data_IF_831115157459
#
_entry.id   IF_831115157459
#
_cell.length_a   1.000
_cell.length_b   1.000
_cell.length_c   1.000
_cell.angle_alpha   90.00
_cell.angle_beta   90.00
_cell.angle_gamma   90.00
#
_symmetry.space_group_name_H-M   'P 1'
#
loop_
_entity.id
_entity.type
_entity.pdbx_description
1 polymer ?
#
# COMPACT_ATOMS: atom_id res chain seq x y z
N UNK A 1 -20.89 -6.41 20.71
CA UNK A 1 -21.85 -5.91 19.44
C UNK A 1 -21.73 -6.77 18.49
N UNK A 2 -23.05 -6.73 17.79
CA UNK A 2 -23.10 -8.05 16.65
C UNK A 2 -22.45 -7.24 15.40
N UNK A 3 -21.67 -7.84 15.09
CA UNK A 3 -21.13 -8.10 13.34
C UNK A 3 -21.95 -8.35 12.45
N UNK A 4 -22.55 -8.41 12.03
CA UNK A 4 -22.64 -8.97 10.55
C UNK A 4 -21.72 -9.69 9.90
N UNK A 5 -21.98 -10.60 9.96
CA UNK A 5 -20.54 -11.73 9.86
C UNK A 5 -20.96 -12.14 8.23
N UNK A 6 -20.82 -11.09 7.34
CA UNK A 6 -20.77 -11.18 5.81
C UNK A 6 -19.43 -12.09 5.10
N UNK A 7 -19.13 -13.59 5.94
CA UNK A 7 -18.50 -14.49 5.35
C UNK A 7 -19.16 -14.88 3.86
N UNK A 8 -18.49 -14.31 3.05
CA UNK A 8 -18.95 -13.99 1.70
C UNK A 8 -18.26 -15.40 1.27
N UNK A 9 -18.51 -16.61 0.61
CA UNK A 9 -18.66 -18.00 0.90
C UNK A 9 -16.86 -18.41 1.07
N UNK A 10 -17.07 -19.08 2.09
CA UNK A 10 -15.79 -20.06 2.32
C UNK A 10 -14.88 -20.21 1.18
N UNK A 11 -15.29 -20.77 0.07
CA UNK A 11 -14.73 -21.62 -1.33
C UNK A 11 -13.79 -19.89 -2.09
N UNK A 12 -13.79 -18.57 -1.20
CA UNK A 12 -13.50 -17.66 -1.85
C UNK A 12 -11.83 -17.58 -1.40
N UNK A 13 -11.71 -17.70 -0.33
CA UNK A 13 -10.68 -17.45 0.52
C UNK A 13 -9.42 -18.26 0.02
N UNK A 14 -8.23 -17.86 0.59
CA UNK A 14 -6.95 -18.11 0.20
C UNK A 14 -7.54 -19.58 1.54
N UNK A 15 -7.22 -21.04 1.36
CA UNK A 15 -6.80 -22.19 1.75
C UNK A 15 -5.55 -22.57 1.68
N UNK A 16 -4.47 -22.86 2.20
CA UNK A 16 -3.39 -23.60 2.16
C UNK A 16 -3.17 -25.02 1.64
N UNK A 17 -4.42 -25.74 2.38
CA UNK A 17 -4.51 -26.94 2.33
C UNK A 17 -5.37 -27.16 1.01
N UNK A 18 -5.73 -26.25 0.03
CA UNK A 18 -6.65 -26.50 -1.63
C UNK A 18 -5.68 -25.31 -2.47
N UNK A 19 -4.39 -25.69 -1.94
CA UNK A 19 -3.32 -24.92 -3.67
C UNK A 19 -3.59 -25.10 -4.57
N UNK A 20 -4.19 -26.43 -5.05
CA UNK A 20 -4.53 -26.38 -6.34
C UNK A 20 -5.50 -25.90 -6.84
N UNK A 21 -6.61 -24.92 -6.32
CA UNK A 21 -7.74 -23.86 -6.75
C UNK A 21 -7.05 -23.18 -7.18
N UNK A 22 -6.82 -22.58 -7.92
CA UNK A 22 -5.84 -21.46 -8.58
C UNK A 22 -6.87 -19.87 -8.33
N UNK A 23 -8.03 -19.61 -8.51
CA UNK A 23 -8.94 -19.19 -8.49
C UNK A 23 -8.53 -18.43 -6.92
N UNK A 24 -8.52 -19.41 -6.09
CA UNK A 24 -8.48 -18.84 -4.81
C UNK A 24 -7.33 -17.50 -4.81
N UNK A 25 -6.16 -17.75 -5.44
CA UNK A 25 -4.95 -16.54 -5.42
C UNK A 25 -5.64 -14.94 -5.71
N UNK A 26 -6.69 -15.35 -6.27
CA UNK A 26 -7.02 -13.91 -6.67
C UNK A 26 -8.38 -13.91 -6.25
N UNK A 27 -9.26 -14.66 -5.94
CA UNK A 27 -10.81 -14.11 -5.39
C UNK A 27 -10.62 -13.97 -3.45
N UNK A 28 -9.65 -14.31 -2.89
CA UNK A 28 -9.78 -13.62 -1.87
C UNK A 28 -9.80 -12.33 -1.72
N UNK A 29 -9.31 -11.33 -2.66
CA UNK A 29 -9.41 -10.06 -2.03
C UNK A 29 -10.36 -9.15 -2.48
N UNK A 30 -11.46 -10.26 -3.04
CA UNK A 30 -13.08 -9.66 -2.80
C UNK A 30 -13.82 -10.52 -1.35
N UNK A 31 -13.14 -11.04 -0.58
CA UNK A 31 -14.07 -11.86 0.43
C UNK A 31 -13.34 -10.96 1.71
N UNK A 32 -13.95 -10.17 2.61
CA UNK A 32 -13.36 -9.48 3.90
C UNK A 32 -14.33 -10.11 4.84
N UNK A 33 -13.58 -9.73 6.49
CA UNK A 33 -13.77 -10.54 7.38
C UNK A 33 -15.30 -9.58 7.83
N UNK A 34 -15.11 -8.46 7.54
CA UNK A 34 -16.24 -7.99 8.19
C UNK A 34 -16.59 -6.79 7.50
N UNK A 35 -17.36 -5.28 7.44
CA UNK A 35 -18.24 -4.62 6.51
C UNK A 35 -17.02 -2.98 6.94
N UNK A 36 -16.66 -3.07 8.10
CA UNK A 36 -15.42 -1.76 8.26
C UNK A 36 -14.71 -2.46 7.63
N UNK A 37 -13.75 -3.37 8.08
CA UNK A 37 -12.51 -3.31 6.85
C UNK A 37 -12.77 -3.71 5.28
N UNK A 38 -14.39 -4.00 4.96
CA UNK A 38 -14.31 -3.85 3.32
C UNK A 38 -14.08 -2.34 3.06
N UNK A 39 -15.21 -1.47 3.80
CA UNK A 39 -15.07 -0.27 3.37
C UNK A 39 -13.76 0.53 3.83
N UNK A 40 -13.39 0.00 4.66
CA UNK A 40 -11.64 0.59 4.70
C UNK A 40 -11.08 0.17 3.69
N UNK A 41 -11.05 -1.00 3.00
CA UNK A 41 -10.17 -1.09 1.61
C UNK A 41 -10.58 -0.67 0.57
N UNK A 42 -12.16 -0.40 0.51
CA UNK A 42 -12.19 0.42 -0.52
C UNK A 42 -12.06 1.63 -0.50
N UNK A 43 -12.72 2.23 0.69
CA UNK A 43 -12.36 3.60 0.45
C UNK A 43 -10.61 4.04 0.50
N UNK A 44 -9.63 3.31 0.88
CA UNK A 44 -8.39 3.79 0.97
C UNK A 44 -7.93 3.31 -0.24
N UNK A 45 -7.95 2.25 -0.88
CA UNK A 45 -7.89 1.71 -2.60
C UNK A 45 -7.87 3.01 -3.43
N UNK A 46 -9.28 3.43 -3.25
CA UNK A 46 -9.98 4.10 -4.39
C UNK A 46 -9.35 5.50 -4.20
N UNK A 47 -9.06 6.20 -3.28
CA UNK A 47 -8.06 7.49 -2.93
C UNK A 47 -6.84 7.46 -3.55
N UNK A 48 -5.79 6.31 -2.85
CA UNK A 48 -4.72 6.11 -3.46
C UNK A 48 -4.05 5.39 -5.01
N UNK A 49 -5.22 4.76 -4.92
CA UNK A 49 -5.57 4.25 -6.54
C UNK A 49 -5.67 5.65 -7.53
N UNK A 50 -6.52 6.71 -7.34
CA UNK A 50 -6.96 7.39 -7.98
C UNK A 50 -5.63 8.18 -8.11
N UNK A 51 -5.10 8.48 -6.97
CA UNK A 51 -3.70 9.58 -7.06
C UNK A 51 -2.96 8.67 -8.22
N UNK A 52 -2.54 7.75 -7.90
CA UNK A 52 -1.96 7.07 -8.65
C UNK A 52 -1.96 6.78 -10.06
N UNK A 53 -3.44 6.43 -10.43
CA UNK A 53 -3.80 6.18 -11.66
C UNK A 53 -3.22 7.93 -12.47
N UNK A 54 -3.98 9.16 -11.90
CA UNK A 54 -3.30 10.22 -12.68
C UNK A 54 -1.81 10.38 -12.76
N UNK A 55 -0.91 9.88 -12.08
CA UNK A 55 0.38 10.24 -12.11
C UNK A 55 1.12 8.92 -12.70
N UNK A 56 0.41 7.08 -12.95
CA UNK A 56 1.27 6.21 -13.62
C UNK A 56 0.40 5.80 -14.87
N UNK A 57 -1.16 6.52 -14.83
CA UNK A 57 -1.68 6.15 -15.84
C UNK A 57 -2.79 4.64 -15.76
N UNK A 58 -3.82 4.48 -15.95
CA UNK A 58 -4.23 3.26 -15.28
C UNK A 58 -4.13 1.39 -15.57
N UNK A 59 -3.53 1.32 -16.83
CA UNK A 59 -2.71 0.48 -16.78
C UNK A 59 -2.17 -0.39 -15.83
N UNK A 60 -0.82 0.27 -15.27
CA UNK A 60 0.11 0.12 -14.72
C UNK A 60 -0.49 0.03 -13.39
N UNK A 61 -1.23 1.15 -12.96
CA UNK A 61 -2.17 0.68 -11.29
C UNK A 61 -2.87 -0.34 -11.46
N UNK A 62 -3.76 -0.75 -12.72
CA UNK A 62 -4.12 -2.30 -13.10
C UNK A 62 -3.45 -3.15 -12.69
N UNK A 63 -2.31 -3.18 -13.74
CA UNK A 63 -1.21 -4.45 -13.08
C UNK A 63 -0.82 -4.65 -11.49
N UNK A 64 -0.21 -3.36 -10.76
CA UNK A 64 -0.17 -3.25 -9.77
C UNK A 64 -0.90 -4.20 -8.46
N UNK A 65 -2.05 -3.59 -8.80
CA UNK A 65 -3.22 -4.12 -8.46
C UNK A 65 -3.40 -5.49 -8.30
N UNK A 66 -3.08 -6.29 -9.66
CA UNK A 66 -3.00 -7.82 -9.62
C UNK A 66 -1.94 -8.16 -9.12
N UNK A 67 -0.84 -7.82 -9.45
CA UNK A 67 0.42 -8.38 -8.64
C UNK A 67 0.81 -8.27 -7.20
N UNK A 68 -0.31 -6.73 -6.83
CA UNK A 68 -0.04 -7.22 -5.15
C UNK A 68 -1.23 -8.15 -4.82
N UNK A 69 -2.43 -8.31 -5.20
CA UNK A 69 -3.21 -9.52 -4.65
C UNK A 69 -2.61 -10.41 -4.85
N UNK A 70 -1.63 -11.48 -6.13
CA UNK A 70 -0.89 -12.46 -6.00
C UNK A 70 0.29 -12.58 -4.80
N UNK A 71 0.54 -11.63 -4.97
CA UNK A 71 1.48 -11.36 -3.69
C UNK A 71 0.73 -11.69 -2.22
N UNK A 72 0.21 -11.12 -1.91
CA UNK A 72 -0.33 -11.30 -1.02
C UNK A 72 -0.92 -12.39 -0.24
N UNK A 73 -1.60 -13.10 -1.75
CA UNK A 73 -1.86 -14.84 -1.75
C UNK A 73 -0.63 -15.57 -1.44
N UNK A 74 0.57 -15.61 -1.74
CA UNK A 74 1.46 -16.28 -1.70
C UNK A 74 2.28 -16.63 -0.10
N UNK A 75 1.99 -15.27 1.06
CA UNK A 75 2.10 -14.87 2.05
C UNK A 75 1.13 -16.21 3.10
N UNK A 76 0.92 -16.84 2.41
CA UNK A 76 -0.49 -17.94 2.94
C UNK A 76 1.17 -19.19 3.14
N UNK A 77 1.34 -18.91 2.16
CA UNK A 77 2.43 -20.64 2.28
C UNK A 77 3.70 -20.21 2.89
N UNK A 78 4.07 -19.41 3.59
CA UNK A 78 4.74 -18.94 4.64
C UNK A 78 3.93 -19.24 6.44
N UNK A 79 2.73 -18.58 6.37
CA UNK A 79 2.01 -18.01 7.30
C UNK A 79 1.52 -19.73 7.78
N UNK A 80 0.84 -20.31 6.86
CA UNK A 80 -0.09 -21.55 7.04
C UNK A 80 -1.51 -21.11 7.35
N UNK A 81 -1.99 -19.61 6.86
CA UNK A 81 -3.06 -18.92 7.48
C UNK A 81 -3.62 -19.11 6.36
N UNK A 82 -5.29 -18.96 6.57
CA UNK A 82 -6.28 -18.33 5.24
C UNK A 82 -6.12 -16.62 5.65
N UNK A 83 -6.37 -16.56 4.08
CA UNK A 83 -6.05 -15.02 4.05
C UNK A 83 -7.56 -14.24 3.09
N UNK A 84 -7.89 -13.28 3.25
CA UNK A 84 -9.27 -12.51 3.29
C UNK A 84 -8.96 -11.06 3.10
N UNK A 85 -9.64 -10.17 2.22
CA UNK A 85 -9.20 -9.02 2.21
C UNK A 85 -8.37 -8.40 0.82
N UNK A 86 -8.27 -6.99 0.41
CA UNK A 86 -7.31 -6.48 -0.29
C UNK A 86 -6.07 -5.66 -0.18
N UNK A 87 -6.05 -5.92 1.28
CA UNK A 87 -4.99 -5.03 2.15
C UNK A 87 -3.60 -4.86 1.42
N UNK A 88 -3.33 -5.99 0.98
CA UNK A 88 -1.91 -5.70 0.09
C UNK A 88 -1.77 -5.01 -0.78
N UNK A 89 -3.17 -4.85 -1.44
CA UNK A 89 -3.13 -3.75 -2.53
C UNK A 89 -2.64 -2.51 -1.94
N UNK A 90 -3.38 -2.35 -0.97
CA UNK A 90 -3.38 -1.22 -0.25
C UNK A 90 -2.12 -0.64 -0.18
N UNK A 91 -0.79 -0.96 0.75
CA UNK A 91 0.21 -0.94 1.51
C UNK A 91 0.90 -1.08 -0.46
N UNK A 92 0.71 -1.60 -1.38
CA UNK A 92 1.51 -1.50 -2.76
C UNK A 92 1.07 0.01 -2.95
N UNK A 93 -0.29 0.70 -2.67
CA UNK A 93 -0.08 1.72 -3.44
C UNK A 93 0.47 3.01 -2.47
N UNK A 94 0.45 2.98 -1.41
CA UNK A 94 0.91 3.54 -0.63
C UNK A 94 2.31 3.14 -0.74
N UNK A 95 3.14 2.37 -0.92
CA UNK A 95 4.53 2.30 -1.51
C UNK A 95 4.71 2.69 -2.55
N UNK A 96 4.10 2.71 -3.79
CA UNK A 96 4.40 3.22 -4.83
C UNK A 96 4.23 5.04 -5.04
N UNK A 97 3.00 5.52 -3.97
CA UNK A 97 3.49 6.80 -3.85
C UNK A 97 4.44 7.54 -3.24
N UNK A 98 4.88 6.79 -2.19
CA UNK A 98 6.36 7.28 -1.50
C UNK A 98 7.19 7.47 -2.51
N UNK A 99 7.25 6.31 -3.72
CA UNK A 99 8.46 6.09 -4.12
C UNK A 99 8.00 7.35 -5.37
N UNK A 100 7.25 7.69 -5.66
CA UNK A 100 7.05 8.73 -6.64
C UNK A 100 6.96 9.99 -5.94
N UNK A 101 6.37 10.31 -5.01
CA UNK A 101 7.19 11.55 -4.16
C UNK A 101 8.63 11.71 -4.27
N UNK A 102 9.49 10.30 -4.19
CA UNK A 102 10.64 11.04 -3.64
C UNK A 102 11.29 11.02 -5.08
N UNK A 103 11.00 10.07 -6.18
CA UNK A 103 11.75 10.44 -7.80
C UNK A 103 11.55 11.77 -7.96
N UNK A 104 9.94 12.23 -7.27
CA UNK A 104 9.59 13.41 -8.60
C UNK A 104 11.08 14.57 -7.44
N UNK A 105 11.13 14.34 -6.11
CA UNK A 105 12.21 15.74 -5.08
C UNK A 105 13.46 15.58 -5.87
N UNK A 106 13.99 14.17 -5.93
CA UNK A 106 15.17 14.10 -6.36
C UNK A 106 15.39 14.30 -8.29
N UNK A 107 14.63 14.42 -8.65
CA UNK A 107 14.28 15.28 -10.67
C UNK A 107 14.65 16.68 -9.95
N UNK A 108 13.34 17.36 -9.23
CA UNK A 108 13.66 18.53 -9.24
C UNK A 108 14.61 19.32 -8.44
N UNK A 109 15.62 18.52 -7.69
CA UNK A 109 16.49 18.79 -7.18
C UNK A 109 17.95 18.46 -8.12
N UNK A 110 18.01 17.51 -9.01
CA UNK A 110 18.85 17.39 -10.20
C UNK A 110 18.57 19.07 -11.23
N UNK A 111 17.32 18.93 -11.58
CA UNK A 111 17.14 19.85 -12.66
C UNK A 111 17.77 21.41 -11.74
N UNK A 112 17.18 21.92 -10.41
CA UNK A 112 17.87 22.83 -9.91
C UNK A 112 19.34 23.08 -10.06
N UNK A 113 19.97 22.06 -9.74
CA UNK A 113 21.36 22.15 -10.01
C UNK A 113 22.01 22.03 -11.18
N UNK A 114 21.29 21.51 -12.28
CA UNK A 114 22.08 21.50 -13.93
C UNK A 114 21.70 22.51 -14.37
N UNK A 115 20.21 23.12 -14.61
CA UNK A 115 19.63 23.88 -15.18
C UNK A 115 19.67 25.21 -14.44
N UNK A 116 19.26 25.30 -13.73
CA UNK A 116 19.40 26.59 -12.63
C UNK A 116 20.38 27.23 -11.96
N UNK A 117 21.71 26.31 -12.06
CA UNK A 117 22.90 25.99 -11.37
C UNK A 117 23.00 27.23 -9.72
N UNK A 118 21.56 26.60 -9.22
CA UNK A 118 21.18 26.84 -7.79
C UNK A 118 21.60 25.50 -7.10
N UNK A 119 22.43 25.98 -6.05
CA UNK A 119 23.56 25.44 -5.51
C UNK A 119 22.53 25.26 -4.17
N UNK A 120 21.59 24.71 -4.26
CA UNK A 120 20.22 24.71 -2.61
C UNK A 120 20.08 23.17 -2.47
N UNK A 121 20.58 22.03 -3.50
CA UNK A 121 19.90 20.90 -2.85
C UNK A 121 20.39 20.19 -1.65
N UNK A 122 21.49 21.05 -0.94
CA UNK A 122 22.01 20.34 0.17
C UNK A 122 20.97 20.82 1.36
N UNK A 123 20.47 22.27 0.97
CA UNK A 123 19.32 22.36 1.72
C UNK A 123 18.02 21.88 2.18
N UNK A 124 17.97 21.16 0.80
CA UNK A 124 16.62 20.40 0.41
C UNK A 124 16.77 19.14 1.05
N UNK A 125 17.90 18.74 1.05
CA UNK A 125 18.64 17.30 1.74
C UNK A 125 18.56 17.12 3.49
N UNK A 126 18.62 18.57 3.40
CA UNK A 126 18.92 19.16 5.09
C UNK A 126 17.36 19.34 5.66
N UNK A 127 16.59 19.87 5.31
CA UNK A 127 15.24 20.06 5.32
C UNK A 127 14.61 18.34 5.81
N UNK A 128 14.80 17.69 4.74
CA UNK A 128 14.12 15.86 4.65
C UNK A 128 15.01 15.22 5.66
N UNK A 129 15.82 15.67 6.17
CA UNK A 129 16.74 14.94 7.17
C UNK A 129 16.00 15.07 8.50
N UNK A 130 15.70 16.66 8.47
CA UNK A 130 15.33 16.95 10.31
C UNK A 130 13.96 16.80 10.17
N UNK A 131 12.96 17.08 8.76
CA UNK A 131 11.49 16.76 8.83
C UNK A 131 11.52 14.87 9.22
N UNK A 132 12.32 14.10 9.04
CA UNK A 132 12.56 12.69 8.99
C UNK A 132 12.63 12.32 10.59
N UNK A 133 14.02 12.96 11.76
CA UNK A 133 14.36 12.97 12.61
C UNK A 133 13.37 13.39 13.82
N UNK A 134 12.81 14.59 13.47
CA UNK A 134 11.22 15.55 14.24
C UNK A 134 10.14 14.08 14.03
N UNK A 135 9.86 13.61 12.65
CA UNK A 135 8.87 12.68 12.68
C UNK A 135 8.54 11.32 13.64
N UNK A 136 10.15 11.17 13.51
CA UNK A 136 10.73 9.63 14.79
C UNK A 136 10.78 10.23 16.08
N UNK A 137 10.93 11.60 16.11
CA UNK A 137 11.13 11.34 17.84
C UNK A 137 9.76 11.96 18.52
N UNK A 138 8.49 12.50 17.83
CA UNK A 138 7.73 12.67 17.89
C UNK A 138 6.73 11.77 18.17
N UNK A 139 7.22 10.54 17.25
CA UNK A 139 6.43 9.35 17.69
C UNK A 139 7.01 8.44 18.57
N UNK A 140 8.23 8.49 19.17
CA UNK A 140 8.93 8.03 20.14
C UNK A 140 8.48 8.70 21.53
N UNK A 141 8.00 10.20 21.82
CA UNK A 141 7.59 10.69 22.78
C UNK A 141 5.82 10.05 22.79
N UNK A 142 4.94 10.06 21.65
CA UNK A 142 3.65 9.75 22.00
C UNK A 142 3.84 8.38 22.87
N UNK A 143 4.32 7.13 21.76
CA UNK A 143 4.04 6.24 22.41
C UNK A 143 4.67 5.68 24.24
N UNK A 144 5.63 6.77 24.16
CA UNK A 144 6.10 6.48 25.74
C UNK A 144 5.42 7.32 26.57
N UNK A 145 4.56 8.35 26.47
CA UNK A 145 3.30 9.16 27.11
C UNK A 145 2.04 8.37 26.72
N UNK A 146 1.63 7.30 26.68
CA UNK A 146 0.40 6.58 26.29
C UNK A 146 0.91 5.37 26.73
#
# INVERSE_FOLDING_TARGET
GGGLNISLDKNLKVDPAKYQEVWRYFTYAFVHADIEHLLFNIFAELITGWILEKTSGWWKIGILFGISIISGSLTTFITNKDLVGSSAVFYSFIAAGFVHFFFIIITLSIYNYIVEELDGWIAHLAGFVIGAIFSIVSYLIDINNN
#
